data_IF_369080428939
#
_entry.id   IF_369080428939
#
_cell.length_a   1.000
_cell.length_b   1.000
_cell.length_c   1.000
_cell.angle_alpha   90.00
_cell.angle_beta   90.00
_cell.angle_gamma   90.00
#
_symmetry.space_group_name_H-M   'P 1'
#
loop_
_entity.id
_entity.type
_entity.pdbx_description
1 polymer ?
#
# COMPACT_ATOMS: atom_id res chain seq x y z
N UNK A 1 -4.23 18.08 -16.57
CA UNK A 1 -3.60 16.80 -15.83
C UNK A 1 -3.24 16.83 -14.52
N UNK A 2 -3.21 16.61 -13.98
CA UNK A 2 -2.91 16.54 -12.40
C UNK A 2 -1.74 15.64 -12.06
N UNK A 3 -1.08 16.70 -11.30
CA UNK A 3 0.13 16.52 -10.57
C UNK A 3 0.31 15.29 -9.95
N UNK A 4 1.30 14.60 -9.96
CA UNK A 4 1.46 13.33 -9.07
C UNK A 4 2.00 13.95 -7.81
N UNK A 5 1.71 12.61 -7.09
CA UNK A 5 1.90 12.85 -5.20
C UNK A 5 2.10 11.58 -4.36
N UNK A 6 3.34 11.46 -4.72
CA UNK A 6 3.92 9.70 -3.81
C UNK A 6 3.98 10.28 -2.30
N UNK A 7 3.22 9.49 -1.49
CA UNK A 7 3.00 9.35 -0.01
C UNK A 7 2.85 8.05 0.28
N UNK A 8 4.14 7.66 1.46
CA UNK A 8 4.63 6.89 2.28
C UNK A 8 3.56 6.40 3.31
N UNK A 9 2.50 5.80 3.44
CA UNK A 9 2.17 5.17 4.40
C UNK A 9 3.02 4.18 5.40
N UNK A 10 2.97 4.24 6.30
CA UNK A 10 3.74 3.48 7.78
C UNK A 10 2.86 2.26 7.87
N UNK A 11 3.26 1.23 8.13
CA UNK A 11 2.19 -0.10 8.50
C UNK A 11 1.76 0.19 9.61
N UNK A 12 2.22 1.42 10.28
CA UNK A 12 0.99 1.26 11.84
C UNK A 12 -0.46 2.01 11.31
N UNK A 13 -0.69 2.57 10.03
CA UNK A 13 -1.83 2.91 9.54
C UNK A 13 -2.93 1.54 9.14
N UNK A 14 -2.19 0.45 9.03
CA UNK A 14 -3.02 -1.11 8.36
C UNK A 14 -2.75 -1.62 10.18
N UNK A 15 -2.51 -1.20 11.13
CA UNK A 15 -2.83 -2.41 12.10
C UNK A 15 -3.85 -2.24 13.08
N UNK A 16 -4.60 -3.45 14.14
CA UNK A 16 -5.86 -4.05 13.74
C UNK A 16 -6.62 -2.92 14.99
N UNK A 17 -5.91 -2.14 15.42
CA UNK A 17 -6.32 -1.10 16.33
C UNK A 17 -6.78 -0.06 15.47
N UNK A 18 -6.63 0.49 14.49
CA UNK A 18 -6.32 1.26 13.27
C UNK A 18 -7.28 1.46 12.42
N UNK A 19 -8.58 0.47 12.68
CA UNK A 19 -9.63 0.25 11.69
C UNK A 19 -10.40 1.53 10.82
N UNK A 20 -10.47 2.18 12.01
CA UNK A 20 -11.02 3.69 11.91
C UNK A 20 -10.27 4.95 10.93
N UNK A 21 -9.07 4.71 11.58
CA UNK A 21 -7.53 5.74 10.67
C UNK A 21 -7.50 5.44 9.56
N UNK A 22 -7.33 4.04 9.08
CA UNK A 22 -7.49 4.18 7.88
C UNK A 22 -8.87 4.35 6.67
N UNK A 23 -9.94 4.66 7.14
CA UNK A 23 -11.14 4.89 6.69
C UNK A 23 -10.85 6.56 6.28
N UNK A 24 -10.30 7.17 7.35
CA UNK A 24 -9.91 8.59 7.70
C UNK A 24 -8.68 9.09 6.76
N UNK A 25 -7.51 8.11 6.29
CA UNK A 25 -6.96 8.23 5.53
C UNK A 25 -7.71 8.12 4.25
N UNK A 26 -8.36 7.30 4.04
CA UNK A 26 -8.88 7.30 2.43
C UNK A 26 -9.77 8.27 2.24
N UNK A 27 -10.71 8.63 3.02
CA UNK A 27 -11.10 9.91 2.65
C UNK A 27 -10.42 10.83 2.33
N UNK A 28 -9.58 11.54 2.97
CA UNK A 28 -8.32 12.41 2.45
C UNK A 28 -8.04 12.13 1.62
N UNK A 29 -6.95 10.42 0.48
CA UNK A 29 -6.84 10.62 -0.19
C UNK A 29 -7.71 10.66 -1.39
N UNK A 30 -9.23 10.60 -1.34
CA UNK A 30 -10.54 11.26 -2.36
C UNK A 30 -10.11 12.22 -2.59
N UNK A 31 -10.28 12.78 -1.57
CA UNK A 31 -10.45 14.51 -1.14
C UNK A 31 -8.86 15.23 -1.98
N UNK A 32 -7.97 14.59 -2.01
CA UNK A 32 -6.70 15.19 -2.61
C UNK A 32 -6.69 15.22 -4.16
N UNK A 33 -7.65 13.69 -4.38
CA UNK A 33 -7.63 13.02 -5.76
C UNK A 33 -8.27 14.39 -6.45
N UNK A 34 -8.66 15.04 -6.34
CA UNK A 34 -9.68 16.03 -6.56
C UNK A 34 -8.58 16.97 -7.22
N UNK A 35 -7.47 17.41 -6.88
CA UNK A 35 -6.56 18.40 -7.17
C UNK A 35 -4.94 17.40 -7.37
N UNK A 36 -4.72 16.21 -7.09
CA UNK A 36 -3.46 15.49 -7.28
C UNK A 36 -3.90 14.16 -8.02
N UNK A 37 -3.06 13.47 -8.33
CA UNK A 37 -2.51 11.87 -8.73
C UNK A 37 -2.02 11.15 -7.52
N UNK A 38 -2.86 10.97 -6.37
CA UNK A 38 -2.18 10.06 -5.24
C UNK A 38 -1.94 8.92 -5.46
N UNK A 39 -0.50 8.65 -5.45
CA UNK A 39 0.59 7.35 -5.62
C UNK A 39 1.06 6.81 -3.83
N UNK A 40 0.34 6.13 -3.62
CA UNK A 40 0.62 5.54 -1.98
C UNK A 40 1.41 4.15 -1.80
N UNK A 41 2.56 4.49 -1.20
CA UNK A 41 3.62 3.20 -0.64
C UNK A 41 2.97 2.84 0.65
N UNK A 42 2.62 1.41 0.37
CA UNK A 42 1.90 0.90 2.21
C UNK A 42 3.56 -0.06 2.45
N UNK A 43 3.76 0.42 3.76
CA UNK A 43 4.64 -0.14 4.82
C UNK A 43 3.96 -1.36 5.13
N UNK A 44 5.02 -2.57 5.48
CA UNK A 44 4.76 -3.89 6.30
C UNK A 44 4.11 -3.97 7.85
N UNK A 45 4.81 -3.12 8.46
CA UNK A 45 4.73 -2.52 9.68
C UNK A 45 4.90 -3.73 10.86
N UNK A 46 4.13 -3.93 12.12
CA UNK A 46 4.18 -4.71 12.69
C UNK A 46 4.55 -6.22 12.69
N UNK A 47 3.51 -6.45 11.55
CA UNK A 47 2.65 -7.83 11.00
C UNK A 47 4.44 -8.27 10.32
N UNK A 48 4.88 -7.49 9.72
CA UNK A 48 5.99 -7.63 8.46
C UNK A 48 7.08 -8.27 9.31
N UNK A 49 7.27 -7.22 10.63
CA UNK A 49 8.43 -7.68 11.33
C UNK A 49 8.16 -8.78 12.45
N UNK A 50 6.79 -9.40 12.64
CA UNK A 50 6.99 -10.71 13.56
C UNK A 50 6.85 -11.70 12.41
N UNK A 51 6.38 -11.58 11.10
CA UNK A 51 6.42 -12.77 9.78
C UNK A 51 8.20 -12.87 9.35
N UNK A 52 9.02 -12.29 9.68
CA UNK A 52 10.01 -11.56 9.19
C UNK A 52 11.11 -12.27 10.10
N UNK A 53 10.66 -12.05 11.75
CA UNK A 53 11.26 -12.64 12.95
C UNK A 53 11.32 -14.06 12.68
N UNK A 54 9.72 -14.64 12.63
CA UNK A 54 9.63 -16.08 12.33
C UNK A 54 10.31 -16.95 11.21
N UNK A 55 10.10 -16.32 10.35
CA UNK A 55 10.73 -17.01 9.12
C UNK A 55 12.50 -16.85 9.22
N UNK A 56 12.84 -15.97 9.70
CA UNK A 56 14.45 -15.90 10.20
C UNK A 56 15.00 -17.05 11.15
N UNK A 57 13.91 -17.07 11.95
CA UNK A 57 14.36 -17.99 13.25
C UNK A 57 14.23 -19.37 13.01
N UNK A 58 13.44 -19.53 11.99
CA UNK A 58 13.60 -20.44 10.98
C UNK A 58 14.67 -21.25 9.79
N UNK A 59 15.50 -19.53 9.43
CA UNK A 59 17.10 -19.84 8.85
C UNK A 59 15.97 -19.52 7.91
N UNK A 60 15.55 -18.89 7.07
CA UNK A 60 15.09 -18.26 5.98
C UNK A 60 16.55 -17.61 5.37
N UNK A 61 16.54 -17.17 4.04
CA UNK A 61 17.80 -16.04 3.61
C UNK A 61 17.41 -14.90 3.38
N UNK A 62 18.23 -14.13 3.55
CA UNK A 62 17.55 -12.64 3.46
C UNK A 62 16.81 -12.22 2.48
N UNK A 63 17.01 -13.04 1.29
CA UNK A 63 15.99 -12.29 -0.21
C UNK A 63 14.94 -13.26 0.06
N UNK A 64 14.71 -14.60 1.07
CA UNK A 64 13.34 -14.71 1.16
C UNK A 64 12.70 -13.76 2.38
N UNK A 65 13.39 -13.12 3.44
CA UNK A 65 12.82 -12.08 4.42
C UNK A 65 12.21 -11.24 3.42
N UNK A 66 12.99 -10.21 2.57
CA UNK A 66 12.77 -9.26 1.70
C UNK A 66 11.42 -9.62 0.94
N UNK A 67 11.28 -10.63 0.26
CA UNK A 67 10.11 -11.65 -0.20
C UNK A 67 9.21 -11.10 0.67
N UNK A 68 8.92 -11.92 1.78
CA UNK A 68 8.28 -11.96 2.61
C UNK A 68 7.54 -10.51 2.87
N UNK A 69 8.34 -9.61 3.35
CA UNK A 69 8.06 -7.98 3.31
C UNK A 69 7.27 -7.39 2.78
N UNK A 70 7.88 -7.69 1.34
CA UNK A 70 7.03 -7.30 -0.08
C UNK A 70 5.48 -7.92 0.01
N UNK A 71 5.17 -8.63 0.13
CA UNK A 71 4.22 -9.67 0.22
C UNK A 71 2.94 -9.15 1.28
N UNK A 72 3.58 -8.55 2.76
CA UNK A 72 3.02 -8.40 3.33
C UNK A 72 2.79 -6.67 3.10
N UNK A 73 3.33 -6.01 2.72
CA UNK A 73 3.30 -4.55 2.38
C UNK A 73 2.18 -4.77 0.96
N UNK A 74 1.93 -5.66 -0.12
CA UNK A 74 1.12 -5.44 -0.89
C UNK A 74 -0.44 -5.95 -0.63
N UNK A 75 0.02 -6.81 0.76
CA UNK A 75 -1.65 -7.21 1.62
C UNK A 75 -2.07 -5.67 2.27
N UNK A 76 -0.92 -5.09 3.01
CA UNK A 76 -1.76 -3.53 3.73
C UNK A 76 -2.29 -2.94 2.34
N UNK A 77 -1.83 -2.79 1.20
CA UNK A 77 -1.93 -2.16 -0.24
C UNK A 77 -3.63 -2.21 -0.19
N UNK A 78 -4.00 -3.67 -0.25
CA UNK A 78 -4.65 -4.32 -0.48
C UNK A 78 -6.41 -3.81 0.88
N UNK A 79 -5.58 -3.55 1.92
CA UNK A 79 -6.44 -2.77 2.68
C UNK A 79 -6.92 -1.46 2.46
N UNK A 80 -6.28 -0.49 2.18
CA UNK A 80 -6.27 0.66 1.67
C UNK A 80 -7.41 0.61 0.66
N UNK A 81 -6.94 0.06 -0.96
CA UNK A 81 -7.68 -0.34 -1.91
C UNK A 81 -9.50 -0.54 -1.56
N UNK A 82 -9.00 -1.33 -0.48
CA UNK A 82 -10.55 -1.97 -0.47
C UNK A 82 -11.40 -0.56 0.21
N UNK A 83 -10.73 -0.25 1.28
CA UNK A 83 -11.45 1.63 1.82
C UNK A 83 -11.54 2.30 0.71
N UNK A 84 -10.89 2.82 -0.30
CA UNK A 84 -11.10 3.48 -0.99
C UNK A 84 -12.05 3.09 -2.18
N UNK A 85 -12.41 2.03 -2.18
CA UNK A 85 -13.42 1.52 -3.43
C UNK A 85 -12.96 1.90 -4.86
N UNK A 86 -14.15 1.95 -5.71
CA UNK A 86 -13.90 2.90 -6.91
C UNK A 86 -13.33 3.83 -7.32
N UNK A 87 -12.33 4.79 -6.35
CA UNK A 87 -11.70 5.84 -6.82
C UNK A 87 -9.85 4.71 -6.84
N UNK A 88 -9.66 3.66 -6.84
CA UNK A 88 -8.08 3.46 -6.56
C UNK A 88 -8.00 2.56 -7.77
N UNK A 89 -7.04 1.98 -8.07
CA UNK A 89 -7.03 1.10 -8.94
C UNK A 89 -7.06 -0.31 -8.78
N UNK A 90 -7.68 -1.01 -8.65
CA UNK A 90 -8.43 -2.52 -8.18
C UNK A 90 -7.09 -3.56 -7.18
N UNK A 91 -5.43 -3.16 -7.57
CA UNK A 91 -4.63 -3.93 -6.85
C UNK A 91 -3.37 -3.22 -7.18
N UNK A 92 -2.87 -3.58 -6.34
CA UNK A 92 -1.23 -3.14 -6.35
C UNK A 92 -0.60 -3.34 -7.41
N UNK A 93 0.18 -2.47 -8.37
CA UNK A 93 1.02 -3.10 -9.47
C UNK A 93 2.16 -3.97 -9.44
N UNK A 94 1.94 -4.84 -10.09
CA UNK A 94 3.55 -5.96 -10.10
C UNK A 94 4.71 -5.63 -11.09
N UNK A 95 4.54 -5.09 -12.13
CA UNK A 95 5.41 -4.57 -12.75
C UNK A 95 5.27 -2.99 -13.28
N UNK A 96 6.63 -2.57 -13.63
CA UNK A 96 6.46 -1.46 -14.11
C UNK A 96 5.53 -0.64 -15.47
N UNK A 97 5.09 -1.68 -16.39
CA UNK A 97 4.12 -1.42 -17.29
C UNK A 97 2.62 -1.27 -16.31
N UNK A 98 2.53 -2.41 -15.58
CA UNK A 98 1.33 -1.99 -14.63
C UNK A 98 1.11 -0.41 -13.84
N UNK A 99 2.37 -0.12 -13.30
CA UNK A 99 2.24 0.83 -12.34
C UNK A 99 1.92 2.27 -13.62
N UNK A 100 2.83 1.96 -14.48
CA UNK A 100 2.50 3.04 -15.57
C UNK A 100 0.99 3.00 -16.01
N UNK A 101 0.52 2.09 -16.46
CA UNK A 101 -1.33 2.22 -16.43
C UNK A 101 -2.04 2.52 -15.61
N UNK A 102 -2.06 2.03 -14.20
CA UNK A 102 -2.26 2.62 -13.56
C UNK A 102 -2.06 3.66 -13.08
N UNK A 103 -1.11 4.91 -12.83
CA UNK A 103 -1.24 6.19 -13.33
C UNK A 103 -1.82 6.45 -14.24
N UNK A 104 -1.57 6.00 -15.49
CA UNK A 104 -2.49 6.68 -16.34
C UNK A 104 -3.90 6.80 -16.55
N UNK A 105 -4.31 5.61 -15.61
CA UNK A 105 -5.63 5.38 -15.37
C UNK A 105 -7.00 6.83 -14.68
N UNK A 106 -5.95 7.70 -14.03
CA UNK A 106 -6.05 8.71 -13.30
C UNK A 106 -6.80 8.18 -11.85
N UNK A 107 -6.49 6.59 -11.70
CA UNK A 107 -6.97 6.13 -10.28
C UNK A 107 -6.24 6.15 -8.88
N UNK A 108 -6.55 6.43 -7.94
CA UNK A 108 -5.70 6.56 -7.02
C UNK A 108 -4.41 5.18 -7.09
N UNK A 109 -3.21 5.28 -6.66
CA UNK A 109 -2.61 4.26 -7.26
C UNK A 109 -2.08 3.51 -5.71
N UNK A 110 -1.98 2.33 -5.46
CA UNK A 110 -1.29 1.99 -3.88
C UNK A 110 -0.66 0.51 -4.26
N UNK A 111 1.08 1.07 -4.02
CA UNK A 111 1.74 0.08 -4.00
C UNK A 111 2.22 -0.83 -3.24
#
# INVERSE_FOLDING_TARGET
>A
MKKAIVIKFSGKVFGVENIKILKDYARFLVKLSKTHQPIIVAGGGKIARHFISHARSSGADESTLDELGIEISRLNAKLLIYALKNKAYPHPPTTLREAKQAVDSGLIVVA
#
